data_IF_879620680311
#
_entry.id   IF_879620680311
#
_cell.length_a   1.000
_cell.length_b   1.000
_cell.length_c   1.000
_cell.angle_alpha   90.00
_cell.angle_beta   90.00
_cell.angle_gamma   90.00
#
_symmetry.space_group_name_H-M   'P 1'
#
loop_
_entity.id
_entity.type
_entity.pdbx_description
1 polymer ?
#
# COMPACT_ATOMS: atom_id res chain seq x y z
N UNK A 1 -15.33 12.00 -1.03
CA UNK A 1 -14.51 11.00 -0.36
C UNK A 1 -13.81 10.61 -1.87
N UNK A 2 -12.61 10.31 -1.62
CA UNK A 2 -11.53 10.03 -2.91
C UNK A 2 -11.80 8.92 -3.39
N UNK A 3 -12.07 8.64 -4.96
CA UNK A 3 -11.99 7.27 -5.68
C UNK A 3 -10.41 7.03 -5.78
N UNK A 4 -9.70 6.17 -5.45
CA UNK A 4 -8.97 4.91 -6.17
C UNK A 4 -8.91 3.63 -6.38
N UNK A 5 -7.78 3.53 -7.49
CA UNK A 5 -8.04 1.83 -7.98
C UNK A 5 -6.78 1.02 -7.84
N UNK A 6 -6.86 0.01 -7.04
CA UNK A 6 -5.84 -0.94 -7.16
C UNK A 6 -5.86 -1.83 -8.49
N UNK A 7 -4.89 -1.60 -9.02
CA UNK A 7 -4.77 -2.07 -10.43
C UNK A 7 -3.48 -3.60 -10.24
N UNK A 8 -3.79 -4.48 -10.56
CA UNK A 8 -2.52 -5.41 -10.74
C UNK A 8 -1.94 -5.58 -12.17
N UNK A 9 -1.00 -5.27 -12.54
CA UNK A 9 -0.46 -5.80 -13.71
C UNK A 9 0.67 -7.01 -13.96
N UNK A 10 0.73 -7.89 -14.86
CA UNK A 10 1.25 -8.75 -14.89
C UNK A 10 1.96 -8.92 -16.41
N UNK A 11 3.20 -10.26 -16.51
CA UNK A 11 3.30 -10.33 -17.87
C UNK A 11 2.52 -10.43 -19.00
N UNK A 12 1.10 -10.84 -18.77
CA UNK A 12 0.03 -10.42 -20.20
C UNK A 12 -0.15 -9.05 -20.41
N UNK A 13 0.00 -8.05 -19.33
CA UNK A 13 -0.57 -6.86 -20.01
C UNK A 13 0.25 -5.86 -20.66
N UNK A 14 0.12 -5.69 -21.35
CA UNK A 14 0.73 -4.82 -22.61
C UNK A 14 1.53 -3.54 -22.39
N UNK A 15 2.42 -2.94 -22.10
CA UNK A 15 2.48 -1.76 -21.36
C UNK A 15 1.98 -0.36 -21.95
N UNK A 16 1.68 -0.49 -23.63
CA UNK A 16 0.15 0.14 -24.01
C UNK A 16 -1.15 0.55 -23.44
N UNK A 17 -1.53 -0.80 -22.71
CA UNK A 17 -2.33 -0.89 -22.23
C UNK A 17 -2.20 -0.27 -20.74
N UNK A 18 -0.94 -0.56 -20.10
CA UNK A 18 -1.12 0.11 -19.13
C UNK A 18 -0.76 1.32 -18.75
N UNK A 19 -0.62 1.78 -19.69
CA UNK A 19 -0.12 3.35 -20.24
C UNK A 19 -1.57 3.82 -20.27
N UNK A 20 -2.26 3.57 -21.17
CA UNK A 20 -3.93 4.27 -21.38
C UNK A 20 -4.60 3.75 -20.41
N UNK A 21 -4.48 2.92 -19.49
CA UNK A 21 -5.64 2.31 -18.70
C UNK A 21 -5.11 3.52 -17.49
N UNK A 22 -3.91 3.97 -17.22
CA UNK A 22 -3.98 4.91 -16.15
C UNK A 22 -4.03 6.26 -16.32
N UNK A 23 -3.97 6.54 -17.66
CA UNK A 23 -4.48 7.68 -18.24
C UNK A 23 -5.41 8.30 -18.08
N UNK A 24 -6.36 6.98 -18.80
CA UNK A 24 -7.97 7.16 -18.81
C UNK A 24 -8.16 7.37 -17.21
N UNK A 25 -7.98 6.73 -16.08
CA UNK A 25 -8.38 6.69 -15.16
C UNK A 25 -8.15 8.22 -14.42
N UNK A 26 -7.08 9.13 -14.99
CA UNK A 26 -7.00 9.99 -14.38
C UNK A 26 -7.41 11.09 -15.12
N UNK A 27 -7.92 11.06 -16.41
CA UNK A 27 -8.91 11.79 -17.17
C UNK A 27 -10.65 11.66 -16.26
N UNK A 28 -10.88 10.67 -16.15
CA UNK A 28 -11.77 10.33 -15.51
C UNK A 28 -12.04 10.96 -13.81
N UNK A 29 -10.98 11.30 -13.42
CA UNK A 29 -10.59 11.97 -12.09
C UNK A 29 -10.51 11.10 -11.05
N UNK A 30 -9.97 9.61 -11.02
CA UNK A 30 -9.90 9.04 -9.97
C UNK A 30 -8.61 10.15 -9.40
N UNK A 31 -8.77 9.34 -8.16
CA UNK A 31 -7.33 9.96 -7.21
C UNK A 31 -6.18 9.61 -6.88
N UNK A 32 -6.50 8.42 -7.05
CA UNK A 32 -4.34 7.53 -6.63
C UNK A 32 -4.87 6.04 -7.81
N UNK A 33 -4.12 4.95 -8.00
CA UNK A 33 -3.74 4.14 -8.39
C UNK A 33 -2.80 3.06 -7.47
N UNK A 34 -3.05 2.13 -6.52
CA UNK A 34 -1.88 1.34 -5.95
C UNK A 34 -1.92 0.18 -6.18
N UNK A 35 -0.40 -0.24 -6.52
CA UNK A 35 0.21 -1.85 -7.16
C UNK A 35 0.13 -2.37 -5.78
N UNK A 36 -0.30 -3.98 -5.84
CA UNK A 36 0.09 -4.85 -4.84
C UNK A 36 1.48 -5.41 -5.30
N UNK A 37 1.77 -6.09 -4.03
CA UNK A 37 2.76 -6.44 -4.20
C UNK A 37 3.11 -8.41 -3.76
N UNK A 38 3.68 -9.12 -4.60
CA UNK A 38 4.37 -10.49 -4.33
C UNK A 38 5.25 -10.62 -5.81
N UNK A 39 5.88 -11.35 -5.05
CA UNK A 39 7.53 -11.20 -5.87
C UNK A 39 7.61 -13.17 -6.69
N UNK A 40 7.03 -13.64 -6.05
CA UNK A 40 7.12 -14.74 -6.15
C UNK A 40 5.54 -15.69 -5.83
N UNK A 41 4.75 -16.21 -6.42
CA UNK A 41 3.58 -17.17 -6.56
C UNK A 41 4.42 -18.98 -6.46
N UNK A 42 3.44 -19.50 -6.05
CA UNK A 42 3.80 -20.95 -5.74
C UNK A 42 2.93 -21.57 -6.22
N UNK A 43 2.90 -22.54 -6.81
CA UNK A 43 1.88 -23.75 -7.16
C UNK A 43 0.91 -24.21 -5.92
N UNK A 44 2.16 -24.88 -5.05
CA UNK A 44 1.69 -24.95 -3.81
C UNK A 44 2.41 -24.61 -2.59
N UNK A 45 1.37 -23.99 -1.34
CA UNK A 45 1.98 -23.51 0.03
C UNK A 45 0.94 -23.90 1.13
N UNK A 46 1.67 -24.09 2.05
CA UNK A 46 1.19 -24.09 2.96
C UNK A 46 0.59 -23.11 3.91
N UNK A 47 1.06 -21.52 3.55
CA UNK A 47 0.39 -20.52 4.14
C UNK A 47 -0.66 -19.82 3.82
N UNK A 48 -2.00 -19.57 4.41
CA UNK A 48 -3.23 -18.90 4.15
C UNK A 48 -3.28 -17.75 4.28
N UNK A 49 -3.69 -17.65 2.82
CA UNK A 49 -3.99 -16.27 2.34
C UNK A 49 -5.53 -15.84 3.54
N UNK A 50 -5.18 -14.48 3.90
CA UNK A 50 -6.31 -13.65 4.72
C UNK A 50 -7.75 -13.67 4.56
N UNK A 51 -6.99 -12.88 3.19
CA UNK A 51 -8.89 -12.65 2.20
C UNK A 51 -9.17 -13.38 0.96
N UNK A 52 -9.39 -14.71 1.79
CA UNK A 52 -10.40 -15.40 0.79
C UNK A 52 -10.26 -17.15 1.84
N UNK A 53 -12.23 -17.21 1.79
CA UNK A 53 -12.81 -18.33 2.14
C UNK A 53 -11.79 -19.43 2.21
N UNK A 54 -11.19 -19.72 1.19
CA UNK A 54 -10.97 -20.72 0.63
C UNK A 54 -9.24 -20.98 1.19
N UNK A 55 -8.92 -19.83 1.73
CA UNK A 55 -7.14 -19.71 2.42
C UNK A 55 -6.09 -19.62 0.80
N UNK A 56 -6.82 -19.58 -0.28
CA UNK A 56 -5.56 -19.14 -1.45
C UNK A 56 -5.87 -17.77 -2.02
N UNK A 57 -5.11 -17.39 -2.73
CA UNK A 57 -5.45 -16.13 -3.33
C UNK A 57 -6.36 -16.90 -4.53
N UNK A 58 -6.93 -15.97 -4.79
CA UNK A 58 -8.07 -16.00 -6.38
C UNK A 58 -7.22 -15.75 -7.68
N UNK A 59 -8.13 -16.75 -8.08
CA UNK A 59 -7.14 -16.48 -9.90
C UNK A 59 -6.42 -17.47 -10.05
N UNK A 60 -5.93 -17.48 -10.87
CA UNK A 60 -4.29 -18.05 -11.35
C UNK A 60 -3.14 -17.12 -11.44
N UNK A 61 -2.60 -17.22 -10.56
CA UNK A 61 -1.32 -15.96 -10.25
C UNK A 61 0.11 -16.28 -11.03
N UNK A 62 -0.30 -15.70 -12.16
CA UNK A 62 0.91 -15.52 -13.67
C UNK A 62 2.14 -14.62 -12.69
N UNK A 63 1.82 -13.81 -11.79
CA UNK A 63 3.18 -13.48 -11.23
C UNK A 63 2.74 -11.55 -11.41
N UNK A 64 3.22 -10.58 -10.92
CA UNK A 64 2.78 -9.45 -10.57
C UNK A 64 4.08 -8.45 -11.18
N UNK A 65 4.28 -7.32 -11.60
CA UNK A 65 5.02 -6.94 -11.66
C UNK A 65 5.23 -5.98 -10.42
N UNK A 66 6.82 -5.79 -10.48
CA UNK A 66 6.80 -5.05 -8.74
C UNK A 66 6.59 -3.85 -8.88
N UNK A 67 6.07 -3.52 -7.73
CA UNK A 67 5.38 -2.10 -7.41
C UNK A 67 5.90 -0.77 -7.86
N UNK A 68 7.24 -0.50 -7.53
CA UNK A 68 8.08 0.52 -7.76
C UNK A 68 8.14 0.49 -9.03
N UNK A 69 8.65 -0.71 -9.96
CA UNK A 69 8.77 -0.50 -11.21
C UNK A 69 7.75 -0.02 -12.27
N UNK A 70 6.38 -0.71 -11.82
CA UNK A 70 4.95 -0.57 -12.17
C UNK A 70 4.86 0.87 -11.58
N UNK A 71 5.22 2.00 -10.67
CA UNK A 71 4.29 3.11 -10.30
C UNK A 71 5.53 3.95 -11.16
N UNK A 72 6.53 3.78 -10.69
CA UNK A 72 7.45 4.23 -11.70
C UNK A 72 6.85 4.90 -12.90
N UNK A 73 6.34 3.28 -13.74
CA UNK A 73 5.89 3.58 -15.22
C UNK A 73 4.53 4.57 -15.39
N UNK A 74 4.16 4.17 -14.17
CA UNK A 74 2.85 4.83 -14.48
C UNK A 74 2.84 6.70 -13.94
N UNK A 75 4.15 6.67 -13.05
CA UNK A 75 4.01 8.07 -13.03
C UNK A 75 4.52 8.71 -14.50
N UNK A 76 5.61 8.03 -15.42
CA UNK A 76 5.62 8.86 -16.46
C UNK A 76 4.13 9.07 -17.08
N UNK A 77 3.28 7.91 -17.24
CA UNK A 77 2.56 8.23 -18.01
C UNK A 77 1.01 8.88 -17.81
N UNK A 78 1.48 9.70 -16.17
CA UNK A 78 0.24 10.72 -15.64
C UNK A 78 0.95 12.13 -14.62
N UNK A 79 0.00 12.57 -14.17
CA UNK A 79 0.63 13.79 -14.21
C UNK A 79 -0.17 14.23 -12.65
N UNK A 80 -1.30 13.77 -12.08
CA UNK A 80 -1.97 14.29 -10.69
C UNK A 80 -1.99 12.42 -9.89
N UNK A 81 -2.38 11.52 -10.51
CA UNK A 81 -2.75 10.23 -9.97
C UNK A 81 -1.64 10.29 -8.55
N UNK A 82 -1.85 10.51 -7.39
CA UNK A 82 -1.27 9.74 -6.64
C UNK A 82 -0.93 8.32 -6.55
N UNK A 83 0.09 7.36 -6.01
CA UNK A 83 0.87 6.54 -6.92
C UNK A 83 1.24 5.14 -5.15
N UNK A 84 0.36 4.40 -5.11
CA UNK A 84 0.28 4.00 -3.99
C UNK A 84 0.45 2.42 -4.20
N UNK A 85 1.47 1.85 -2.49
CA UNK A 85 1.76 0.37 -2.55
C UNK A 85 0.86 -0.37 -2.05
N UNK A 86 -0.23 -0.94 -2.63
CA UNK A 86 -0.64 -1.73 -1.97
C UNK A 86 -0.66 -3.12 -1.43
N UNK A 87 -0.35 -4.00 -1.11
CA UNK A 87 0.91 -2.84 -0.02
C UNK A 87 2.27 -3.33 -0.24
N UNK A 88 3.17 -2.50 0.06
CA UNK A 88 4.57 -3.01 0.17
C UNK A 88 5.14 -3.74 1.46
N UNK A 89 5.53 -5.10 0.88
CA UNK A 89 6.14 -5.94 1.77
C UNK A 89 7.34 -5.97 2.50
N UNK A 90 7.56 -4.74 3.36
CA UNK A 90 8.24 -3.95 3.98
C UNK A 90 9.50 -5.17 4.35
N UNK A 91 9.31 -6.33 5.24
CA UNK A 91 10.10 -7.13 5.85
C UNK A 91 10.89 -8.29 5.22
N UNK A 92 10.64 -8.35 3.64
CA UNK A 92 10.33 -9.20 2.83
C UNK A 92 11.95 -8.37 1.99
N UNK A 93 11.89 -7.16 2.26
CA UNK A 93 12.97 -6.24 0.99
C UNK A 93 14.18 -5.71 2.26
N UNK A 94 15.52 -5.32 0.91
CA UNK A 94 16.59 -4.53 1.64
C UNK A 94 15.79 -3.32 2.28
N UNK A 95 15.95 -2.88 3.49
CA UNK A 95 14.95 -0.95 3.91
C UNK A 95 15.93 0.15 3.04
N UNK A 96 17.62 -0.13 2.99
CA UNK A 96 18.36 1.19 2.06
C UNK A 96 17.92 0.98 0.74
N UNK A 97 17.27 0.30 -0.19
CA UNK A 97 17.08 0.07 -1.23
C UNK A 97 15.63 0.39 -1.24
N UNK A 98 14.72 0.01 -0.47
CA UNK A 98 13.40 0.55 -0.49
C UNK A 98 13.17 1.76 -0.20
N UNK A 99 13.69 2.10 1.16
CA UNK A 99 14.25 3.96 0.90
C UNK A 99 14.13 4.75 -0.30
N UNK A 100 15.41 4.01 -1.21
CA UNK A 100 16.10 4.25 -2.58
C UNK A 100 14.57 4.73 -3.27
N UNK A 101 13.96 3.63 -3.88
CA UNK A 101 13.33 3.56 -4.57
C UNK A 101 11.56 4.09 -4.14
N UNK A 102 11.43 4.44 -2.86
CA UNK A 102 10.32 4.99 -2.54
C UNK A 102 11.06 7.27 -2.88
N UNK A 103 12.14 6.95 -2.59
CA UNK A 103 12.64 8.80 -2.70
C UNK A 103 12.63 8.91 -3.99
N UNK A 104 13.26 7.76 -4.96
CA UNK A 104 13.67 7.74 -6.28
C UNK A 104 12.29 8.08 -6.72
N UNK A 105 11.26 7.56 -6.91
CA UNK A 105 9.84 7.44 -7.10
C UNK A 105 8.89 8.33 -6.74
N UNK A 106 9.41 8.99 -5.55
CA UNK A 106 8.54 10.33 -4.71
C UNK A 106 8.94 12.27 -5.73
N UNK A 107 10.33 11.88 -5.73
CA UNK A 107 11.20 12.65 -6.80
C UNK A 107 10.73 12.60 -8.17
N UNK A 108 10.30 11.70 -8.88
CA UNK A 108 10.34 11.57 -10.11
C UNK A 108 8.70 12.00 -10.67
N UNK A 109 7.57 11.45 -9.51
CA UNK A 109 6.62 11.73 -9.97
C UNK A 109 6.15 13.03 -8.88
N UNK A 110 7.05 14.02 -8.48
CA UNK A 110 6.77 15.21 -8.10
C UNK A 110 5.93 15.30 -6.47
N UNK A 111 6.47 14.39 -5.95
CA UNK A 111 5.69 14.19 -4.55
C UNK A 111 4.63 13.26 -4.32
N UNK A 112 4.02 13.03 -5.56
CA UNK A 112 2.66 11.67 -5.52
C UNK A 112 2.74 10.44 -4.50
N UNK A 113 3.67 9.70 -3.79
CA UNK A 113 3.96 8.97 -3.77
C UNK A 113 3.18 8.49 -1.71
N UNK A 114 2.14 7.52 -1.98
CA UNK A 114 1.14 7.12 -0.97
C UNK A 114 2.29 5.42 -0.68
N UNK A 115 2.94 5.43 0.33
CA UNK A 115 3.53 4.46 0.73
C UNK A 115 2.37 3.26 1.68
N UNK A 116 2.08 2.63 1.02
CA UNK A 116 1.33 1.64 1.79
C UNK A 116 2.40 0.22 2.40
N UNK A 117 2.13 0.24 3.65
CA UNK A 117 2.92 -1.39 3.82
C UNK A 117 2.50 -2.28 4.67
N UNK A 118 3.02 -3.57 4.65
CA UNK A 118 2.55 -4.44 5.65
C UNK A 118 3.61 -5.61 5.83
N UNK A 119 3.28 -6.36 6.66
CA UNK A 119 4.50 -7.23 7.39
C UNK A 119 4.47 -8.99 6.40
N UNK A 120 3.43 -9.10 5.31
CA UNK A 120 3.23 -10.09 4.53
C UNK A 120 2.53 -11.22 5.14
N UNK A 121 2.17 -12.43 4.46
CA UNK A 121 1.54 -13.38 5.13
C UNK A 121 2.27 -14.95 4.35
N UNK A 122 2.72 -15.12 3.25
CA UNK A 122 3.29 -15.84 2.86
C UNK A 122 4.52 -16.54 3.01
N UNK A 123 4.96 -17.34 3.93
CA UNK A 123 6.26 -17.33 4.61
C UNK A 123 6.97 -18.44 3.51
N UNK A 124 6.54 -19.07 2.38
CA UNK A 124 7.12 -19.64 1.58
C UNK A 124 7.90 -18.99 0.33
N UNK A 125 7.48 -17.33 0.18
CA UNK A 125 8.21 -16.31 -0.36
C UNK A 125 9.02 -15.57 0.60
N UNK A 126 8.85 -15.57 1.92
CA UNK A 126 9.96 -15.29 3.04
C UNK A 126 10.85 -16.01 2.72
N UNK A 127 11.03 -17.46 2.83
CA UNK A 127 11.97 -17.98 2.97
C UNK A 127 12.78 -18.23 1.46
N UNK A 128 12.20 -18.27 0.10
CA UNK A 128 13.00 -18.10 -1.11
C UNK A 128 13.67 -16.75 -1.29
N UNK A 129 12.86 -15.81 -0.28
CA UNK A 129 13.94 -14.25 -0.55
C UNK A 129 14.67 -14.51 0.41
N UNK A 130 15.23 -15.41 1.23
CA UNK A 130 16.47 -15.59 2.71
C UNK A 130 15.74 -14.45 3.55
N UNK A 131 14.31 -14.47 3.75
CA UNK A 131 13.87 -13.46 4.85
C UNK A 131 12.99 -13.97 6.00
N UNK A 132 13.33 -13.75 7.49
CA UNK A 132 12.60 -14.48 8.27
C UNK A 132 11.40 -14.20 8.56
N UNK A 133 10.55 -15.31 8.32
CA UNK A 133 9.04 -14.82 8.67
C UNK A 133 8.91 -14.43 10.21
N UNK A 134 9.40 -15.27 11.31
CA UNK A 134 9.08 -15.02 12.79
C UNK A 134 9.27 -14.00 13.15
N UNK A 135 9.77 -12.66 12.78
CA UNK A 135 10.40 -11.31 13.33
C UNK A 135 9.89 -10.39 12.09
N UNK A 136 9.15 -10.65 11.36
CA UNK A 136 8.75 -9.60 9.98
C UNK A 136 7.67 -8.76 10.74
N UNK A 137 7.25 -9.12 11.72
CA UNK A 137 6.43 -7.25 12.33
C UNK A 137 7.40 -6.63 12.92
N UNK A 138 8.52 -7.16 13.89
CA UNK A 138 9.57 -6.54 14.57
C UNK A 138 10.72 -5.27 13.55
N UNK A 139 10.76 -6.49 12.27
CA UNK A 139 11.61 -6.20 11.73
C UNK A 139 11.00 -4.97 10.43
N UNK A 140 9.55 -5.13 10.31
CA UNK A 140 8.47 -4.00 9.90
C UNK A 140 8.70 -2.70 10.28
N UNK A 141 9.00 -2.76 11.46
CA UNK A 141 8.66 -1.53 12.61
C UNK A 141 10.49 -0.71 12.69
N UNK A 142 11.37 -1.64 12.73
CA UNK A 142 12.66 -0.98 12.51
C UNK A 142 13.47 -0.80 11.03
N UNK A 143 12.35 -1.41 9.98
CA UNK A 143 13.30 -1.00 8.83
C UNK A 143 12.36 0.53 8.37
N UNK A 144 11.09 0.55 9.35
CA UNK A 144 10.38 1.99 8.52
C UNK A 144 11.08 3.37 9.36
N UNK A 145 12.16 2.72 10.40
CA UNK A 145 12.85 3.73 11.44
C UNK A 145 13.82 3.84 10.43
N UNK A 146 14.64 3.23 10.21
CA UNK A 146 15.41 3.30 9.08
C UNK A 146 15.39 4.06 7.65
N UNK A 147 13.84 3.88 7.11
CA UNK A 147 13.76 4.74 6.05
C UNK A 147 13.45 6.17 6.74
N UNK A 148 12.71 6.54 7.86
CA UNK A 148 12.10 7.85 7.69
C UNK A 148 13.70 8.51 8.50
N UNK A 149 14.94 7.66 8.76
CA UNK A 149 16.38 8.54 8.76
C UNK A 149 16.47 8.63 7.93
N UNK A 150 16.90 7.33 6.98
CA UNK A 150 17.28 7.69 5.64
C UNK A 150 16.78 9.18 4.64
N UNK A 151 15.43 9.16 4.51
CA UNK A 151 14.44 10.64 4.74
C UNK A 151 15.22 11.55 5.44
N UNK A 152 15.36 11.70 6.30
CA UNK A 152 15.54 13.68 7.11
C UNK A 152 16.81 13.55 6.45
N UNK A 153 16.65 14.99 6.58
CA UNK A 153 17.92 16.18 5.85
C UNK A 153 19.00 15.48 6.37
N UNK A 154 20.26 15.49 5.80
CA UNK A 154 21.75 15.63 6.43
C UNK A 154 22.26 14.16 6.19
N UNK A 155 22.96 13.90 7.37
CA UNK A 155 23.51 12.65 7.36
C UNK A 155 22.97 11.75 7.81
N UNK A 156 22.59 10.31 7.59
CA UNK A 156 21.72 9.58 8.48
C UNK A 156 22.12 8.56 8.94
N UNK A 157 22.62 7.95 10.09
CA UNK A 157 23.09 6.90 10.79
C UNK A 157 22.24 6.23 11.41
N UNK A 158 22.04 5.06 11.81
CA UNK A 158 21.05 4.18 12.52
C UNK A 158 21.29 3.02 12.80
N UNK A 159 21.67 2.47 14.21
CA UNK A 159 22.00 1.58 15.06
C UNK A 159 20.37 0.74 15.63
N UNK A 160 20.07 -0.20 15.20
CA UNK A 160 19.25 -1.23 15.99
C UNK A 160 19.78 -2.81 15.57
N UNK A 161 18.63 -3.77 15.74
CA UNK A 161 18.84 -4.99 15.66
C UNK A 161 19.26 -5.65 14.89
N UNK A 162 18.53 -5.38 13.74
CA UNK A 162 19.08 -5.52 12.21
C UNK A 162 19.71 -4.77 11.09
N UNK A 163 19.47 -3.88 11.48
CA UNK A 163 20.38 -2.52 10.74
C UNK A 163 20.93 -1.59 11.39
N UNK A 164 22.40 -1.91 10.83
CA UNK A 164 23.55 -0.72 11.27
C UNK A 164 23.86 0.12 10.12
N UNK A 165 23.80 1.39 10.24
CA UNK A 165 23.88 2.52 9.28
C UNK A 165 25.02 3.30 9.71
N UNK A 166 26.51 2.70 9.37
CA UNK A 166 27.43 4.25 9.53
C UNK A 166 26.86 5.36 9.00
N UNK A 167 27.73 6.25 9.38
CA UNK A 167 27.22 8.05 8.73
C UNK A 167 27.13 7.81 7.32
N UNK A 168 26.41 8.31 6.66
CA UNK A 168 26.04 8.12 5.52
C UNK A 168 25.22 9.40 4.31
N UNK A 169 25.67 9.49 2.93
CA UNK A 169 24.58 10.68 2.68
C UNK A 169 23.80 9.58 1.58
N UNK A 170 22.38 10.11 1.77
CA UNK A 170 21.52 9.27 1.09
C UNK A 170 20.38 10.61 0.19
N UNK A 171 20.34 10.33 -1.08
CA UNK A 171 20.08 11.49 -1.55
C UNK A 171 19.33 10.55 -3.21
N UNK A 172 18.13 11.20 -3.91
CA UNK A 172 17.51 12.16 -3.61
C UNK A 172 17.00 11.77 -2.18
N UNK A 173 16.51 13.11 -1.16
CA UNK A 173 15.31 12.70 -0.16
C UNK A 173 14.19 13.20 -0.81
N UNK A 174 13.13 12.66 -0.44
CA UNK A 174 12.11 12.57 -0.82
C UNK A 174 11.27 14.27 -1.01
N UNK A 175 10.35 14.55 -2.21
CA UNK A 175 10.07 15.32 -2.20
C UNK A 175 8.83 15.78 -1.20
N UNK A 176 8.03 14.99 -0.57
CA UNK A 176 7.22 15.18 0.42
C UNK A 176 7.88 15.37 1.29
N UNK A 177 7.43 16.23 2.74
CA UNK A 177 7.82 16.67 3.57
C UNK A 177 7.03 16.12 5.11
N UNK A 178 7.58 15.57 6.11
CA UNK A 178 8.91 15.05 6.43
C UNK A 178 8.90 13.77 5.40
N UNK A 179 8.39 13.19 4.90
CA UNK A 179 8.69 11.75 4.03
C UNK A 179 6.90 11.82 2.90
N UNK A 180 6.95 10.79 2.54
CA UNK A 180 5.71 10.39 1.81
C UNK A 180 4.84 9.44 2.73
N UNK A 181 3.81 9.78 2.86
CA UNK A 181 2.72 9.14 3.98
C UNK A 181 2.74 7.71 3.99
N UNK A 182 2.80 7.42 4.95
CA UNK A 182 3.28 5.79 5.59
C UNK A 182 1.69 5.55 6.00
N UNK A 183 1.21 3.98 4.98
CA UNK A 183 -0.17 3.62 5.22
C UNK A 183 0.04 2.20 5.67
N UNK A 184 -0.53 1.89 7.06
CA UNK A 184 0.09 0.15 7.40
C UNK A 184 -0.96 -0.14 7.03
N UNK A 185 -0.93 -1.28 6.65
CA UNK A 185 -2.25 -2.61 6.45
C UNK A 185 -2.28 -3.18 7.29
N UNK A 186 -3.27 -4.15 7.54
CA UNK A 186 -4.15 -5.17 8.51
C UNK A 186 -5.04 -4.45 9.53
N UNK A 187 -5.52 -5.99 9.90
CA UNK A 187 -6.92 -5.44 10.64
C UNK A 187 -6.70 -5.86 11.88
N UNK A 188 -5.88 -6.58 12.33
CA UNK A 188 -5.81 -7.13 13.36
C UNK A 188 -4.78 -5.99 14.30
N UNK A 189 -5.36 -6.27 16.10
CA UNK A 189 -4.75 -5.34 17.20
C UNK A 189 -2.98 -4.68 17.07
N UNK A 190 -2.38 -6.13 16.67
CA UNK A 190 -1.17 -5.21 16.10
C UNK A 190 -0.68 -5.00 15.63
N UNK A 191 -1.30 -4.63 14.02
CA UNK A 191 -1.38 -4.18 12.70
C UNK A 191 -1.90 -2.88 13.43
N UNK A 192 -2.69 -2.20 14.00
CA UNK A 192 -3.17 -1.23 14.70
C UNK A 192 -2.16 -0.43 15.67
N UNK A 193 -1.44 -0.85 16.32
CA UNK A 193 -0.61 -0.92 17.02
C UNK A 193 0.80 -0.50 15.76
N UNK A 194 1.17 -0.53 15.46
CA UNK A 194 1.79 -0.15 14.31
C UNK A 194 1.18 1.06 13.75
N UNK A 195 -0.08 1.37 13.23
CA UNK A 195 -0.57 2.42 12.95
C UNK A 195 -0.28 3.36 13.58
N UNK A 196 -0.79 3.47 15.19
CA UNK A 196 -0.22 4.21 16.07
C UNK A 196 1.07 4.82 16.47
N UNK A 197 1.46 4.10 16.17
CA UNK A 197 3.24 4.01 16.53
C UNK A 197 3.86 4.87 15.50
N UNK A 198 3.52 4.25 14.43
CA UNK A 198 4.49 5.06 13.28
C UNK A 198 3.58 5.39 11.80
N UNK A 199 2.38 5.69 11.70
CA UNK A 199 1.97 5.28 10.58
C UNK A 199 1.58 6.72 10.29
N UNK A 200 1.19 7.49 8.86
CA UNK A 200 0.39 8.25 8.87
C UNK A 200 -0.82 7.66 8.41
N UNK A 201 -1.59 6.95 8.21
CA UNK A 201 -2.93 6.53 8.04
C UNK A 201 -2.95 4.88 8.61
N UNK A 202 -3.86 4.54 8.42
CA UNK A 202 -4.44 2.67 8.01
C UNK A 202 -5.27 2.59 6.97
N UNK A 203 -4.57 1.38 5.77
CA UNK A 203 -5.01 0.85 4.39
C UNK A 203 -5.95 -0.45 5.11
N UNK A 204 -7.37 -0.16 5.65
CA UNK A 204 -7.48 -1.34 6.16
C UNK A 204 -8.17 -2.16 4.58
N UNK A 205 -8.08 -3.30 4.92
CA UNK A 205 -8.43 -4.10 3.35
C UNK A 205 -9.47 -5.25 3.59
N UNK A 206 -10.33 -5.49 2.72
CA UNK A 206 -11.51 -6.46 2.50
C UNK A 206 -12.49 -6.08 3.92
N UNK A 207 -12.60 -5.62 3.85
CA UNK A 207 -13.17 -4.96 5.26
C UNK A 207 -15.09 -4.59 5.06
N UNK A 208 -16.28 -4.70 5.51
CA UNK A 208 -17.62 -3.89 5.52
C UNK A 208 -17.38 -2.85 6.22
N UNK A 209 -18.20 -2.30 6.04
CA UNK A 209 -18.39 -0.75 6.87
C UNK A 209 -18.82 -1.31 8.45
N UNK A 210 -19.58 -2.29 8.56
CA UNK A 210 -19.67 -2.62 10.25
C UNK A 210 -18.33 -3.23 10.43
N UNK A 211 -17.83 -4.29 10.57
CA UNK A 211 -16.56 -4.61 10.44
C UNK A 211 -15.42 -3.67 10.93
N UNK A 212 -15.40 -2.63 10.40
CA UNK A 212 -14.53 -1.31 10.22
C UNK A 212 -14.91 -0.34 11.18
N UNK A 213 -16.32 0.07 12.00
CA UNK A 213 -16.60 0.91 12.78
C UNK A 213 -15.88 -0.35 14.14
N UNK A 214 -16.15 -1.60 13.76
CA UNK A 214 -15.78 -1.86 15.28
C UNK A 214 -14.28 -2.02 15.21
N UNK A 215 -13.42 -2.34 14.48
CA UNK A 215 -12.15 -1.98 14.81
C UNK A 215 -11.51 -0.21 14.62
N UNK A 216 -12.23 0.76 14.42
CA UNK A 216 -12.33 1.88 14.44
C UNK A 216 -12.38 2.43 15.98
N UNK A 217 -12.93 1.22 16.86
CA UNK A 217 -13.44 1.57 18.32
C UNK A 217 -12.05 1.52 19.14
N UNK A 218 -11.28 -0.30 18.09
CA UNK A 218 -10.05 -0.10 18.94
C UNK A 218 -8.82 0.52 18.35
N UNK A 219 -9.20 1.08 17.10
CA UNK A 219 -7.79 1.89 16.78
C UNK A 219 -7.87 3.26 17.77
N UNK A 220 -8.85 3.84 18.11
CA UNK A 220 -9.50 5.36 19.04
C UNK A 220 -9.16 5.13 20.38
N UNK A 221 -9.29 3.59 20.92
CA UNK A 221 -8.92 3.06 22.18
C UNK A 221 -7.23 3.35 22.30
N UNK A 222 -6.54 3.04 21.16
CA UNK A 222 -4.91 3.02 21.30
C UNK A 222 -4.51 4.14 21.02
N UNK A 223 -4.86 5.16 20.24
CA UNK A 223 -4.77 5.98 19.78
C UNK A 223 -4.75 6.99 21.09
N UNK A 224 -5.79 6.89 22.19
CA UNK A 224 -5.94 7.83 23.19
C UNK A 224 -4.92 7.32 24.78
N UNK A 225 -5.05 5.51 24.64
CA UNK A 225 -3.50 5.51 25.26
C UNK A 225 -2.46 5.89 24.83
N UNK A 226 -2.17 6.11 23.57
CA UNK A 226 -0.84 6.46 23.21
C UNK A 226 -0.53 8.09 23.29
N UNK A 227 -1.68 8.52 23.59
CA UNK A 227 -1.78 10.40 23.63
C UNK A 227 -1.90 10.73 21.62
N UNK A 228 -2.26 9.97 20.91
CA UNK A 228 -2.35 10.20 19.95
C UNK A 228 -3.31 10.99 19.69
N UNK A 229 -3.77 12.52 18.59
CA UNK A 229 -5.07 12.59 18.13
C UNK A 229 -5.53 12.13 17.20
N UNK A 230 -6.77 11.35 17.00
CA UNK A 230 -7.27 10.56 15.66
C UNK A 230 -7.79 11.10 14.44
N UNK A 231 -7.45 12.86 14.70
CA UNK A 231 -7.34 13.59 13.23
C UNK A 231 -5.60 13.22 12.55
N UNK A 232 -4.94 12.61 12.99
CA UNK A 232 -3.44 11.73 12.31
C UNK A 232 -3.53 11.10 11.63
N UNK A 233 -4.65 10.22 11.71
CA UNK A 233 -4.61 9.33 10.95
C UNK A 233 -5.93 8.86 9.91
N UNK A 234 -4.74 9.25 8.39
CA UNK A 234 -6.04 8.99 7.14
C UNK A 234 -6.50 7.33 7.10
N UNK A 235 -7.39 7.33 6.99
CA UNK A 235 -8.29 6.10 6.59
C UNK A 235 -8.35 5.87 5.51
N UNK A 236 -8.00 4.78 5.12
CA UNK A 236 -7.77 4.28 3.64
C UNK A 236 -8.77 2.85 3.17
N UNK A 237 -9.37 2.52 2.79
CA UNK A 237 -10.40 1.17 2.58
C UNK A 237 -9.67 0.62 1.13
N UNK A 238 -9.25 -0.36 0.95
CA UNK A 238 -9.82 -1.45 0.03
C UNK A 238 -10.98 -2.22 0.23
N UNK A 239 -12.15 -2.05 -0.46
CA UNK A 239 -13.02 -3.03 -0.03
C UNK A 239 -13.03 -4.30 -0.56
N UNK A 240 -12.28 -4.61 -1.14
CA UNK A 240 -11.65 -5.72 -1.95
C UNK A 240 -12.93 -6.34 -2.77
N UNK A 241 -13.46 -7.68 -2.18
CA UNK A 241 -15.24 -8.60 -2.28
C UNK A 241 -16.18 -7.87 -2.06
N UNK A 242 -16.04 -7.01 -0.95
CA UNK A 242 -17.35 -6.43 -0.45
C UNK A 242 -18.22 -5.67 -1.75
N UNK A 243 -19.48 -5.32 -1.63
CA UNK A 243 -19.97 -4.78 -3.00
C UNK A 243 -19.79 -3.16 -2.79
N UNK A 244 -19.78 -2.41 -3.21
CA UNK A 244 -19.33 -1.16 -4.01
C UNK A 244 -20.49 -0.21 -4.35
N UNK A 245 -21.63 0.30 -3.53
CA UNK A 245 -22.61 1.07 -4.33
C UNK A 245 -22.75 2.23 -3.21
N UNK A 246 -23.60 3.40 -3.26
CA UNK A 246 -23.89 4.47 -2.97
C UNK A 246 -24.04 4.00 -1.76
N UNK A 247 -25.14 3.27 -1.10
CA UNK A 247 -25.48 2.98 -0.09
C UNK A 247 -24.32 2.71 1.41
N UNK A 248 -22.98 1.50 0.36
CA UNK A 248 -21.49 1.29 1.41
C UNK A 248 -21.00 2.43 1.10
N UNK A 249 -20.42 3.20 0.39
CA UNK A 249 -19.90 4.24 0.26
C UNK A 249 -20.54 5.38 0.97
N UNK A 250 -21.52 5.89 1.08
CA UNK A 250 -22.16 6.56 2.37
C UNK A 250 -21.48 6.40 3.61
N UNK A 251 -21.85 4.70 3.69
CA UNK A 251 -21.40 4.13 5.29
C UNK A 251 -20.14 4.32 5.56
N UNK A 252 -19.11 3.68 4.41
CA UNK A 252 -17.86 4.33 5.02
C UNK A 252 -17.46 5.49 4.85
N UNK A 253 -17.99 6.63 4.53
CA UNK A 253 -17.49 7.99 4.62
C UNK A 253 -18.40 8.36 6.08
N UNK A 254 -19.62 8.19 6.53
CA UNK A 254 -19.99 8.18 7.69
C UNK A 254 -19.06 7.85 8.99
N UNK A 255 -17.99 6.78 8.66
CA UNK A 255 -17.52 6.58 9.46
C UNK A 255 -15.88 6.99 9.28
N UNK A 256 -15.86 8.38 8.30
CA UNK A 256 -14.47 8.92 8.53
C UNK A 256 -13.29 8.64 7.21
N UNK A 257 -13.74 7.26 6.23
CA UNK A 257 -13.16 7.15 5.70
C UNK A 257 -12.71 8.00 4.25
N UNK A 258 -11.77 8.53 3.90
CA UNK A 258 -11.34 9.54 3.31
C UNK A 258 -11.16 8.85 1.71
N UNK A 259 -10.76 7.56 1.73
CA UNK A 259 -10.26 7.36 0.30
C UNK A 259 -11.04 5.77 -0.01
N UNK A 260 -11.45 5.25 -0.84
CA UNK A 260 -11.61 4.04 -1.09
C UNK A 260 -10.77 3.86 -2.27
N UNK A 261 -10.35 2.62 -2.46
CA UNK A 261 -9.15 2.06 -3.22
C UNK A 261 -9.93 0.73 -3.54
N UNK A 262 -10.95 0.37 -4.90
CA UNK A 262 -11.49 -0.11 -5.46
C UNK A 262 -10.62 -0.88 -6.37
N UNK A 263 -11.03 -2.32 -6.44
CA UNK A 263 -10.13 -3.42 -7.50
C UNK A 263 -11.00 -2.95 -9.02
N UNK A 264 -9.82 -2.72 -9.82
CA UNK A 264 -10.23 -2.44 -11.31
C UNK A 264 -9.07 -3.37 -12.37
N UNK A 265 -10.10 -4.00 -12.59
CA UNK A 265 -9.76 -5.05 -13.74
C UNK A 265 -9.90 -5.02 -14.94
N UNK A 266 -9.21 -5.56 -16.55
CA UNK A 266 -10.28 -5.43 -17.51
C UNK A 266 -9.28 -5.51 -18.60
N UNK A 267 -9.43 -6.61 -19.72
CA UNK A 267 -8.45 -6.59 -20.94
C UNK A 267 -8.36 -6.21 -21.80
N UNK A 268 -9.23 -5.08 -21.97
CA UNK A 268 -9.50 -4.10 -22.69
C UNK A 268 -9.71 -2.59 -22.31
N UNK A 269 -9.59 -1.77 -22.87
CA UNK A 269 -9.82 0.36 -22.42
C UNK A 269 -11.25 0.15 -21.99
N UNK A 270 -12.27 -0.36 -22.65
CA UNK A 270 -13.84 -0.52 -23.31
C UNK A 270 -14.68 -0.76 -21.59
N UNK A 271 -13.47 -1.76 -21.33
CA UNK A 271 -13.76 -2.90 -19.70
C UNK A 271 -13.37 -2.18 -18.81
N UNK A 272 -12.04 -1.18 -18.90
CA UNK A 272 -11.95 -0.44 -17.72
C UNK A 272 -12.46 0.80 -17.10
N UNK A 273 -12.93 1.41 -19.13
CA UNK A 273 -13.85 2.86 -18.77
C UNK A 273 -14.81 1.67 -17.84
N UNK A 274 -15.95 1.21 -18.60
CA UNK A 274 -16.87 0.74 -18.00
C UNK A 274 -17.00 0.53 -16.76
N UNK A 275 -16.22 0.09 -16.09
CA UNK A 275 -16.20 -0.55 -14.25
C UNK A 275 -15.89 1.14 -13.77
N UNK A 276 -15.00 1.80 -14.20
CA UNK A 276 -14.45 3.22 -13.74
C UNK A 276 -15.63 3.69 -13.58
N UNK A 277 -16.35 4.16 -14.75
CA UNK A 277 -17.41 4.80 -14.53
C UNK A 277 -18.80 4.55 -13.66
N UNK A 278 -18.75 3.76 -13.27
CA UNK A 278 -19.47 3.46 -11.65
C UNK A 278 -19.39 3.88 -10.83
N UNK A 279 -17.98 4.57 -10.55
CA UNK A 279 -16.99 5.33 -8.93
C UNK A 279 -16.40 6.57 -9.49
N UNK A 280 -16.79 7.34 -10.68
CA UNK A 280 -16.13 8.09 -11.21
C UNK A 280 -17.23 9.02 -12.18
N UNK A 281 -18.21 9.98 -11.69
CA UNK A 281 -19.02 10.58 -12.22
C UNK A 281 -18.39 11.38 -13.36
#
# INVERSE_FOLDING_TARGET
MKIGFAMAFNQSTAPSLIAESVSLVEEMGAYSVWAPEHVLFFPEYASTYPYSDSGRIPGDPEGLLDPFTALTFIAANTTKLRLGTGICLVPQRNPVYTAKMVADLDHLSNGRVDFGVGIGWLKEEFSSLGASFKDRAARCSEYIDVMKELWSPGISEYQGETVNLVPCHFNPKPVQSPHPPIYFGGESDAALDRVVRQGEGWYAYDITPEELANRLDTLKTKMNDAGRPEKEIELIVGPNRHPVNDKTIAQYQALGVTQLVIPLFGATIEKLKSRASQFLG
#
